data_IF_117908192018
#
_entry.id   IF_117908192018
#
_cell.length_a   1.000
_cell.length_b   1.000
_cell.length_c   1.000
_cell.angle_alpha   90.00
_cell.angle_beta   90.00
_cell.angle_gamma   90.00
#
_symmetry.space_group_name_H-M   'P 1'
#
loop_
_entity.id
_entity.type
_entity.pdbx_description
1 polymer ?
#
# COMPACT_ATOMS: atom_id res chain seq x y z
N UNK A 1 6.59 8.07 -3.19
CA UNK A 1 6.54 8.48 -1.68
C UNK A 1 7.15 9.94 -1.36
N UNK A 2 7.20 10.09 -0.05
CA UNK A 2 7.62 10.97 0.09
C UNK A 2 8.46 10.72 1.48
N UNK A 3 9.92 11.54 1.69
CA UNK A 3 10.60 11.83 2.37
C UNK A 3 10.39 13.10 3.77
N UNK A 4 10.59 12.70 4.45
CA UNK A 4 11.19 14.32 5.27
C UNK A 4 12.81 14.36 5.38
N UNK A 5 13.40 15.02 4.85
CA UNK A 5 14.81 15.64 5.46
C UNK A 5 14.96 15.87 6.48
N UNK A 6 15.09 15.14 7.82
CA UNK A 6 15.65 14.85 9.16
C UNK A 6 17.11 14.70 9.52
N UNK A 7 17.80 15.35 10.76
CA UNK A 7 18.72 14.54 11.14
C UNK A 7 18.76 13.11 11.04
N UNK A 8 17.75 12.59 11.56
CA UNK A 8 17.18 10.82 11.89
C UNK A 8 17.36 10.48 10.67
N UNK A 9 16.88 10.99 9.56
CA UNK A 9 16.58 10.36 8.40
C UNK A 9 18.22 10.37 7.61
N UNK A 10 19.01 11.41 8.05
CA UNK A 10 19.87 11.32 7.18
C UNK A 10 21.17 10.43 8.20
N UNK A 11 21.09 10.27 9.18
CA UNK A 11 21.77 9.58 10.56
C UNK A 11 21.17 8.04 9.58
N UNK A 12 20.18 7.59 9.33
CA UNK A 12 19.73 6.06 8.59
C UNK A 12 20.45 6.04 7.51
N UNK A 13 20.53 7.12 6.81
CA UNK A 13 21.03 6.67 5.76
C UNK A 13 22.77 7.22 5.40
N UNK A 14 23.23 6.79 6.34
CA UNK A 14 24.34 7.76 6.65
C UNK A 14 25.47 8.66 5.71
N UNK A 15 24.52 9.76 5.47
CA UNK A 15 24.93 11.09 4.51
C UNK A 15 24.72 12.19 5.74
N UNK A 16 25.56 13.45 5.25
CA UNK A 16 25.29 14.69 5.77
C UNK A 16 24.28 15.09 4.70
N UNK A 17 23.20 16.41 5.22
CA UNK A 17 22.63 16.86 4.02
C UNK A 17 23.44 17.39 2.45
N UNK A 18 24.71 17.73 2.65
CA UNK A 18 25.49 17.97 1.52
C UNK A 18 26.06 17.02 0.50
N UNK A 19 25.96 15.73 1.35
CA UNK A 19 26.59 14.51 0.48
C UNK A 19 24.86 13.87 -0.02
N UNK A 20 24.02 14.31 0.70
CA UNK A 20 22.14 13.87 0.28
C UNK A 20 22.10 14.58 -0.81
N UNK A 21 22.53 16.04 -0.62
CA UNK A 21 21.99 16.80 -1.99
C UNK A 21 22.93 16.50 -3.36
N UNK A 22 24.06 16.31 -3.05
CA UNK A 22 24.88 16.06 -3.92
C UNK A 22 24.75 14.45 -4.83
N UNK A 23 24.26 13.43 -4.06
CA UNK A 23 24.14 12.54 -4.54
C UNK A 23 22.63 12.41 -5.53
N UNK A 24 21.64 12.75 -5.19
CA UNK A 24 20.19 13.30 -5.56
C UNK A 24 20.02 14.05 -6.35
N UNK A 25 21.13 14.84 -6.78
CA UNK A 25 20.94 16.46 -7.66
C UNK A 25 19.79 17.24 -7.19
N UNK A 26 20.10 17.45 -5.99
CA UNK A 26 18.77 18.57 -5.36
C UNK A 26 19.65 19.16 -4.28
N UNK A 27 19.04 20.42 -4.04
CA UNK A 27 19.65 21.60 -3.38
C UNK A 27 18.57 21.74 -1.91
N UNK A 28 17.82 20.33 -1.42
CA UNK A 28 16.59 20.24 -0.13
C UNK A 28 17.40 21.42 1.25
N UNK A 29 16.57 21.42 2.05
CA UNK A 29 16.71 22.00 3.15
C UNK A 29 16.26 20.80 4.39
N UNK A 30 16.72 20.90 5.66
CA UNK A 30 16.23 20.20 7.06
C UNK A 30 14.67 20.62 6.61
N UNK A 31 13.90 19.82 6.85
CA UNK A 31 12.15 20.23 6.95
C UNK A 31 11.82 19.74 5.49
N UNK A 32 12.77 20.33 4.62
CA UNK A 32 11.73 19.75 3.29
C UNK A 32 11.72 18.17 2.76
N UNK A 33 11.01 18.32 1.68
CA UNK A 33 10.38 16.81 1.32
C UNK A 33 11.38 16.17 0.19
N UNK A 34 11.48 15.16 -0.09
CA UNK A 34 11.82 14.33 -1.32
C UNK A 34 11.19 13.42 -1.64
N UNK A 35 10.49 13.29 -3.24
CA UNK A 35 9.40 12.63 -3.94
C UNK A 35 10.22 12.06 -4.46
N UNK A 36 10.04 10.66 -4.11
CA UNK A 36 10.35 9.16 -4.79
C UNK A 36 8.98 8.92 -5.78
N UNK A 37 9.21 8.85 -7.12
CA UNK A 37 8.04 8.31 -8.39
C UNK A 37 8.42 6.67 -7.40
N UNK A 38 7.28 5.90 -7.35
CA UNK A 38 6.81 4.61 -7.09
C UNK A 38 8.01 3.48 -7.45
N UNK A 39 9.06 4.10 -6.96
CA UNK A 39 10.07 2.66 -7.44
C UNK A 39 10.71 2.20 -6.17
N UNK A 40 10.10 2.12 -4.85
CA UNK A 40 10.61 1.65 -3.45
C UNK A 40 11.82 2.61 -3.11
N UNK A 41 12.50 3.80 -3.85
CA UNK A 41 13.71 4.95 -3.77
C UNK A 41 14.69 4.49 -3.47
N UNK A 42 14.85 3.18 -4.24
CA UNK A 42 16.30 2.89 -4.77
C UNK A 42 16.31 3.11 -6.32
N UNK A 43 17.34 4.33 -6.68
CA UNK A 43 17.68 4.29 -7.80
C UNK A 43 19.15 3.94 -8.78
N UNK A 44 19.72 2.85 -7.80
CA UNK A 44 20.56 2.66 -8.03
C UNK A 44 20.76 1.80 -9.38
N UNK A 45 21.31 1.91 -10.42
CA UNK A 45 21.47 1.25 -11.89
C UNK A 45 21.22 -0.09 -12.10
N UNK A 46 21.74 -0.99 -10.47
CA UNK A 46 21.45 -2.53 -10.52
C UNK A 46 20.16 -3.07 -10.58
N UNK A 47 19.40 -2.27 -9.28
CA UNK A 47 18.62 -2.12 -8.83
C UNK A 47 17.01 -2.05 -10.64
N UNK A 48 17.63 -0.66 -11.03
CA UNK A 48 17.02 -0.17 -12.04
C UNK A 48 17.00 -1.95 -13.15
N UNK A 49 18.12 -2.12 -13.23
CA UNK A 49 18.54 -3.92 -14.35
C UNK A 49 17.67 -5.11 -13.59
N UNK A 50 17.79 -5.12 -12.15
CA UNK A 50 16.63 -6.25 -11.58
C UNK A 50 15.57 -6.58 -11.47
N UNK A 51 14.76 -4.88 -11.79
CA UNK A 51 13.20 -4.64 -11.85
C UNK A 51 12.89 -5.23 -13.62
N UNK A 52 14.19 -4.70 -14.54
CA UNK A 52 13.81 -4.43 -16.01
C UNK A 52 13.72 -5.89 -16.66
N UNK A 53 14.61 -6.49 -15.77
CA UNK A 53 14.49 -8.42 -15.48
C UNK A 53 13.71 -9.17 -15.24
N UNK A 54 12.88 -8.41 -14.34
CA UNK A 54 12.00 -9.06 -13.55
C UNK A 54 11.02 -8.76 -14.50
N UNK A 55 10.39 -7.40 -15.08
CA UNK A 55 9.30 -7.05 -15.73
C UNK A 55 9.14 -7.71 -16.99
N UNK A 56 10.39 -8.34 -17.23
CA UNK A 56 10.55 -8.58 -18.89
C UNK A 56 10.41 -10.03 -18.41
N UNK A 57 10.52 -10.72 -17.59
CA UNK A 57 10.72 -12.31 -17.35
C UNK A 57 9.43 -12.24 -17.10
N UNK A 58 8.40 -11.35 -16.57
CA UNK A 58 7.01 -11.76 -16.08
C UNK A 58 6.20 -11.33 -17.21
N UNK A 59 6.86 -10.70 -18.07
CA UNK A 59 5.74 -10.48 -20.14
C UNK A 59 6.54 -11.53 -19.99
N UNK A 60 7.07 -11.98 -20.44
CA UNK A 60 7.65 -13.31 -21.11
C UNK A 60 6.93 -14.75 -20.57
N UNK A 61 6.85 -14.70 -19.52
CA UNK A 61 5.51 -15.93 -18.48
C UNK A 61 4.14 -15.54 -19.16
N UNK A 62 3.81 -14.09 -18.85
CA UNK A 62 2.24 -13.63 -19.59
C UNK A 62 2.05 -13.90 -20.81
N UNK A 63 2.88 -13.88 -21.87
CA UNK A 63 2.71 -14.09 -23.03
C UNK A 63 3.28 -15.40 -23.32
N UNK A 64 4.37 -17.02 -22.89
CA UNK A 64 3.67 -18.08 -23.07
C UNK A 64 2.22 -18.59 -22.61
N UNK A 65 1.52 -18.08 -21.41
CA UNK A 65 0.70 -18.74 -20.80
C UNK A 65 -0.24 -18.39 -21.68
N UNK A 66 -0.46 -16.70 -22.49
CA UNK A 66 -1.52 -16.63 -23.06
C UNK A 66 -1.56 -17.41 -24.87
N UNK A 67 -0.47 -17.67 -25.10
CA UNK A 67 0.02 -18.74 -26.35
C UNK A 67 -0.73 -20.16 -25.78
N UNK A 68 -0.49 -20.71 -25.05
CA UNK A 68 -1.32 -21.96 -24.33
C UNK A 68 -2.46 -21.86 -24.18
N UNK A 69 -2.98 -20.96 -23.95
CA UNK A 69 -5.01 -20.66 -23.80
C UNK A 69 -5.31 -20.64 -25.02
N UNK A 70 -4.66 -20.43 -26.25
CA UNK A 70 -4.77 -20.39 -27.62
C UNK A 70 -6.11 -19.82 -27.92
N UNK A 71 -6.27 -18.42 -27.29
CA UNK A 71 -7.06 -17.58 -27.83
C UNK A 71 -8.47 -17.83 -26.72
N UNK A 72 -8.27 -18.73 -25.53
CA UNK A 72 -9.75 -18.56 -24.82
C UNK A 72 -9.05 -17.96 -23.41
N UNK A 73 -10.18 -17.23 -23.10
CA UNK A 73 -10.11 -16.24 -22.13
C UNK A 73 -9.90 -17.03 -20.99
N UNK A 74 -8.65 -16.39 -20.18
CA UNK A 74 -8.99 -16.55 -18.75
C UNK A 74 -9.84 -16.28 -18.24
N UNK A 75 -10.15 -17.58 -16.57
CA UNK A 75 -11.12 -16.81 -16.10
C UNK A 75 -11.57 -15.46 -15.69
N UNK A 76 -12.37 -14.95 -16.38
CA UNK A 76 -13.14 -13.63 -15.88
C UNK A 76 -14.74 -13.99 -15.30
N UNK A 77 -14.00 -13.73 -13.68
CA UNK A 77 -15.60 -13.79 -12.39
C UNK A 77 -16.20 -12.40 -13.10
N UNK A 78 -17.56 -13.00 -12.94
CA UNK A 78 -18.50 -11.85 -13.19
C UNK A 78 -18.43 -10.52 -12.40
N UNK A 79 -17.69 -10.66 -11.14
CA UNK A 79 -17.25 -9.60 -10.05
C UNK A 79 -16.54 -10.13 -9.30
N UNK A 80 -15.60 -9.52 -8.71
CA UNK A 80 -14.74 -9.47 -7.94
C UNK A 80 -14.73 -8.82 -6.35
N UNK A 81 -14.98 -9.16 -5.26
CA UNK A 81 -15.39 -8.78 -3.82
C UNK A 81 -13.82 -8.88 -3.57
N UNK A 82 -13.70 -8.11 -2.61
CA UNK A 82 -12.30 -7.85 -1.50
C UNK A 82 -12.66 -7.57 -0.10
N UNK A 83 -12.80 -8.80 0.91
CA UNK A 83 -12.82 -8.17 2.06
C UNK A 83 -11.65 -7.27 2.59
N UNK A 84 -12.28 -6.05 3.37
CA UNK A 84 -11.50 -5.27 4.44
C UNK A 84 -11.98 -5.41 5.45
N UNK A 85 -11.09 -5.11 6.71
CA UNK A 85 -11.18 -5.34 7.96
C UNK A 85 -10.27 -4.23 9.01
N UNK A 86 -10.53 -3.74 10.01
CA UNK A 86 -9.44 -2.80 10.46
C UNK A 86 -7.46 -3.45 10.64
N UNK A 87 -7.96 -4.95 10.72
CA UNK A 87 -6.28 -5.53 10.20
C UNK A 87 -5.48 -5.28 8.85
N UNK A 88 -6.41 -4.94 7.88
CA UNK A 88 -6.25 -4.91 6.39
C UNK A 88 -5.12 -4.13 6.39
N UNK A 89 -3.75 -3.92 6.52
CA UNK A 89 -2.68 -2.99 6.38
C UNK A 89 -1.89 -3.66 5.82
N UNK A 90 -0.76 -2.45 5.54
CA UNK A 90 0.75 -2.78 4.12
C UNK A 90 0.31 -3.39 3.19
N UNK A 91 0.75 -4.31 2.85
CA UNK A 91 0.75 -5.11 1.76
C UNK A 91 -0.88 -5.71 1.09
N UNK A 92 -1.81 -6.17 2.38
CA UNK A 92 -3.10 -6.37 2.45
C UNK A 92 -3.62 -5.41 1.83
N UNK A 93 -3.59 -3.82 2.10
CA UNK A 93 -4.31 -3.17 1.48
C UNK A 93 -4.03 -2.25 0.46
N UNK A 94 -2.41 -2.36 -0.15
CA UNK A 94 -2.04 -2.29 -1.44
C UNK A 94 -2.86 -3.22 -2.26
N UNK A 95 -3.02 -4.61 -2.03
CA UNK A 95 -3.79 -5.65 -2.83
C UNK A 95 -5.18 -5.14 -2.75
N UNK A 96 -5.97 -4.60 -1.30
CA UNK A 96 -7.34 -4.03 -1.95
C UNK A 96 -7.13 -2.81 -2.71
N UNK A 97 -6.46 -2.08 -2.44
CA UNK A 97 -6.71 -0.70 -2.97
C UNK A 97 -6.31 -0.87 -4.90
N UNK A 98 -5.50 -1.78 -5.20
CA UNK A 98 -5.36 -2.30 -6.40
C UNK A 98 -5.98 -2.81 -7.17
N UNK A 99 -6.81 -3.90 -6.49
CA UNK A 99 -8.40 -4.91 -7.00
C UNK A 99 -9.04 -3.60 -7.00
N UNK A 100 -10.07 -2.78 -6.33
CA UNK A 100 -10.85 -1.64 -6.45
C UNK A 100 -10.48 -1.08 -7.11
N UNK A 101 -9.29 -0.61 -8.01
CA UNK A 101 -9.24 -0.01 -9.29
C UNK A 101 -9.11 -1.02 -10.51
N UNK A 102 -9.61 -1.96 -10.46
CA UNK A 102 -9.41 -2.57 -11.41
C UNK A 102 -10.31 -3.45 -11.29
N UNK A 103 -11.58 -2.64 -10.60
CA UNK A 103 -13.03 -2.65 -10.44
C UNK A 103 -13.38 -3.69 -9.77
N UNK A 104 -12.83 -4.17 -8.28
CA UNK A 104 -13.68 -5.18 -7.40
C UNK A 104 -14.03 -3.71 -6.93
N UNK A 105 -15.14 -4.94 -6.13
CA UNK A 105 -16.10 -4.17 -4.86
C UNK A 105 -15.38 -4.55 -3.56
N UNK A 106 -14.67 -3.39 -2.82
CA UNK A 106 -14.47 -3.32 -1.25
C UNK A 106 -15.80 -3.70 -0.62
N UNK A 107 -15.81 -5.10 0.52
CA UNK A 107 -16.85 -4.72 1.61
C UNK A 107 -15.89 -5.15 2.75
N UNK A 108 -16.65 -5.23 3.83
CA UNK A 108 -16.67 -5.23 4.91
C UNK A 108 -16.45 -3.92 5.81
N UNK A 109 -15.61 -3.63 6.85
CA UNK A 109 -15.04 -2.47 7.72
C UNK A 109 -14.10 -1.61 6.92
N UNK A 110 -13.48 -0.43 6.85
CA UNK A 110 -12.67 0.28 6.60
C UNK A 110 -11.42 0.47 6.85
N UNK A 111 -10.29 0.06 6.39
CA UNK A 111 -8.91 -1.00 5.91
C UNK A 111 -8.31 0.25 7.57
N UNK A 112 -7.41 -0.57 8.60
CA UNK A 112 -6.45 0.24 9.16
C UNK A 112 -5.53 1.00 8.88
N UNK A 113 -5.22 0.84 7.55
CA UNK A 113 -4.25 2.20 6.85
C UNK A 113 -5.36 3.08 5.59
N UNK A 114 -5.08 4.24 5.81
CA UNK A 114 -5.30 5.14 4.98
C UNK A 114 -4.58 5.20 3.73
N UNK A 115 -4.99 5.50 2.34
CA UNK A 115 -4.57 5.33 1.25
C UNK A 115 -3.30 6.68 1.11
N UNK A 116 -3.43 7.26 1.86
CA UNK A 116 -2.34 8.48 2.20
C UNK A 116 -1.68 8.34 3.71
N UNK A 117 -0.30 7.85 4.19
CA UNK A 117 0.07 7.17 4.87
C UNK A 117 1.35 6.92 5.69
N UNK A 118 1.81 7.08 6.85
CA UNK A 118 2.91 7.29 7.66
C UNK A 118 3.45 5.60 6.92
N UNK A 119 4.48 5.38 6.34
CA UNK A 119 5.38 4.22 6.70
C UNK A 119 6.48 4.40 7.13
N UNK A 120 7.37 3.03 6.97
CA UNK A 120 8.84 2.95 7.33
C UNK A 120 9.02 3.42 8.84
N UNK A 121 9.70 3.01 9.41
CA UNK A 121 10.38 3.43 10.52
C UNK A 121 11.58 3.58 10.67
N UNK A 122 11.75 4.49 11.57
CA UNK A 122 13.31 4.86 12.12
C UNK A 122 13.37 4.70 13.76
N UNK A 123 13.98 3.86 14.41
CA UNK A 123 14.43 3.21 15.35
C UNK A 123 14.94 4.41 16.01
N UNK A 124 14.76 4.42 17.22
CA UNK A 124 15.25 6.05 17.80
C UNK A 124 15.87 5.60 19.87
N UNK A 125 16.54 5.29 20.47
CA UNK A 125 16.67 5.67 21.42
C UNK A 125 16.80 7.01 22.56
N UNK A 126 16.02 7.24 23.53
CA UNK A 126 16.09 8.26 24.15
C UNK A 126 17.51 8.30 25.22
N UNK A 127 18.14 9.22 25.21
CA UNK A 127 19.60 9.08 25.65
C UNK A 127 19.58 9.07 26.89
N UNK A 128 18.30 9.26 27.64
CA UNK A 128 18.53 9.68 29.25
C UNK A 128 18.10 8.55 29.93
N UNK A 129 16.93 8.28 29.61
CA UNK A 129 15.81 6.67 30.46
C UNK A 129 16.25 5.75 29.24
N UNK A 130 17.01 5.62 27.92
CA UNK A 130 17.08 4.24 26.80
C UNK A 130 15.98 3.88 26.63
N UNK A 131 14.48 4.33 26.33
CA UNK A 131 13.14 4.20 25.99
C UNK A 131 13.91 4.01 24.54
N UNK A 132 13.28 2.99 23.82
CA UNK A 132 13.17 2.93 22.21
C UNK A 132 11.65 3.25 21.71
N UNK A 133 11.77 4.00 20.69
CA UNK A 133 10.57 3.83 19.88
C UNK A 133 10.89 4.02 18.64
N UNK A 134 9.77 4.31 17.92
CA UNK A 134 9.71 4.31 16.71
C UNK A 134 9.23 5.50 15.70
N UNK A 135 9.65 6.04 14.57
CA UNK A 135 9.20 7.45 14.12
C UNK A 135 9.22 6.91 12.68
N UNK A 136 8.01 7.12 11.91
CA UNK A 136 7.99 7.12 10.77
C UNK A 136 8.75 7.94 9.77
N UNK A 137 9.46 7.57 8.65
CA UNK A 137 10.44 8.85 8.09
C UNK A 137 9.98 8.70 6.50
N UNK A 138 8.92 8.41 5.86
CA UNK A 138 8.05 8.21 4.70
C UNK A 138 6.51 8.29 4.74
N UNK A 139 6.21 9.44 4.03
CA UNK A 139 4.45 9.23 3.21
C UNK A 139 4.40 8.83 2.61
N UNK A 140 3.57 7.97 2.71
CA UNK A 140 3.24 7.46 1.15
C UNK A 140 1.89 7.88 0.93
N UNK A 141 1.62 8.13 -0.82
CA UNK A 141 0.60 9.11 -1.19
C UNK A 141 0.20 8.09 -2.80
N UNK A 142 -0.78 7.84 -2.57
CA UNK A 142 -1.76 6.77 -3.07
C UNK A 142 -2.81 7.62 -4.06
N UNK A 143 -2.84 8.78 -3.67
CA UNK A 143 -4.19 9.84 -4.09
C UNK A 143 -3.71 11.15 -3.68
N UNK A 144 -3.89 12.52 -4.50
CA UNK A 144 -4.06 13.53 -4.19
C UNK A 144 -4.18 14.13 -2.52
N UNK A 145 -3.09 15.10 -1.90
CA UNK A 145 -3.35 15.13 -0.51
C UNK A 145 -4.72 15.73 0.09
N UNK A 146 -5.58 16.31 -0.92
CA UNK A 146 -6.44 17.14 -1.07
C UNK A 146 -7.80 16.18 -1.01
N UNK A 147 -7.97 14.80 -1.79
CA UNK A 147 -8.67 14.09 -2.26
C UNK A 147 -9.35 13.74 -0.63
N UNK A 148 -10.41 13.87 -0.33
CA UNK A 148 -11.21 13.16 0.91
C UNK A 148 -10.78 11.61 0.99
N UNK A 149 -10.44 10.96 -0.16
CA UNK A 149 -10.61 9.49 -0.05
C UNK A 149 -8.95 9.11 0.29
N UNK A 150 -8.39 9.91 0.57
CA UNK A 150 -7.23 9.91 0.81
C UNK A 150 -6.85 9.63 2.58
N UNK A 151 -7.73 9.80 3.13
CA UNK A 151 -7.80 10.18 4.53
C UNK A 151 -8.86 8.47 5.23
N UNK A 152 -9.27 8.18 4.27
CA UNK A 152 -9.78 6.17 4.86
C UNK A 152 -10.27 5.47 3.81
N UNK A 153 -9.90 4.19 3.69
CA UNK A 153 -10.24 3.18 2.48
C UNK A 153 -11.60 2.63 3.21
N UNK A 154 -13.02 3.59 2.87
CA UNK A 154 -14.21 3.04 3.15
C UNK A 154 -14.14 2.22 1.67
N UNK A 155 -14.70 0.82 2.38
CA UNK A 155 -15.54 -0.30 1.68
C UNK A 155 -16.82 0.51 0.70
N UNK A 156 -16.68 0.21 -0.29
CA UNK A 156 -18.17 0.12 -1.11
C UNK A 156 -19.52 -0.34 -0.58
N UNK A 157 -19.18 -1.41 0.30
CA UNK A 157 -20.26 -2.67 0.83
C UNK A 157 -19.86 -2.50 2.55
N UNK A 158 -20.79 -1.71 3.47
CA UNK A 158 -20.04 -1.49 4.84
C UNK A 158 -20.93 -2.35 5.54
N UNK A 159 -20.97 -3.34 6.38
CA UNK A 159 -22.05 -4.11 7.31
C UNK A 159 -21.96 -3.16 8.48
N UNK A 160 -23.20 -3.30 9.00
CA UNK A 160 -23.65 -2.66 10.57
C UNK A 160 -22.76 -3.49 11.51
N UNK A 161 -22.99 -3.32 12.64
CA UNK A 161 -22.47 -4.16 14.14
C UNK A 161 -23.54 -5.35 14.03
N UNK A 162 -24.80 -4.64 14.03
CA UNK A 162 -26.14 -5.71 14.04
C UNK A 162 -26.11 -6.62 13.38
N UNK A 163 -25.52 -6.86 11.90
CA UNK A 163 -25.33 -7.29 10.82
C UNK A 163 -23.91 -8.41 11.51
N UNK A 164 -23.35 -7.70 12.38
CA UNK A 164 -22.43 -8.53 12.35
C UNK A 164 -23.08 -9.26 13.70
N UNK A 165 -23.46 -8.80 14.20
CA UNK A 165 -24.31 -9.32 15.78
C UNK A 165 -24.91 -10.51 15.06
N UNK A 166 -25.87 -10.41 14.35
CA UNK A 166 -26.54 -11.56 13.47
C UNK A 166 -26.28 -12.76 13.03
N UNK A 167 -24.61 -12.70 12.83
CA UNK A 167 -24.06 -13.76 12.29
C UNK A 167 -23.19 -14.18 13.82
N UNK A 168 -23.36 -13.80 14.66
CA UNK A 168 -22.41 -14.46 16.17
C UNK A 168 -21.50 -13.45 16.35
N UNK A 169 -21.20 -12.91 15.57
CA UNK A 169 -19.77 -12.71 15.61
C UNK A 169 -18.35 -13.26 14.64
N UNK A 170 -19.09 -14.52 13.45
CA UNK A 170 -18.51 -15.20 13.26
C UNK A 170 -17.06 -15.05 12.60
N UNK A 171 -16.15 -15.26 12.15
CA UNK A 171 -14.71 -15.13 11.58
C UNK A 171 -15.32 -14.78 10.03
N UNK A 172 -15.77 -15.43 9.76
CA UNK A 172 -16.16 -15.51 8.20
C UNK A 172 -17.46 -14.28 7.75
N UNK A 173 -17.73 -13.97 9.29
CA UNK A 173 -19.25 -12.78 8.92
C UNK A 173 -19.38 -11.82 7.39
N UNK A 174 -18.61 -11.24 7.06
CA UNK A 174 -18.25 -10.49 5.83
C UNK A 174 -18.95 -11.62 4.90
N UNK A 175 -18.25 -12.82 4.84
CA UNK A 175 -18.59 -13.85 3.37
C UNK A 175 -19.70 -14.06 3.69
N UNK A 176 -20.09 -14.70 4.82
CA UNK A 176 -21.61 -15.11 4.96
C UNK A 176 -22.59 -13.64 4.88
N UNK A 177 -22.84 -12.37 5.11
CA UNK A 177 -23.25 -11.64 5.19
C UNK A 177 -23.47 -11.11 3.17
N UNK A 178 -22.12 -11.07 2.38
CA UNK A 178 -21.94 -10.93 1.12
C UNK A 178 -22.92 -12.16 0.84
N UNK A 179 -22.25 -12.79 0.80
CA UNK A 179 -23.77 -14.08 0.01
C UNK A 179 -24.68 -13.77 0.40
N UNK A 180 -25.39 -13.84 1.43
CA UNK A 180 -26.34 -13.69 1.70
C UNK A 180 -27.47 -12.27 0.76
N UNK A 181 -26.68 -11.13 0.62
CA UNK A 181 -26.84 -9.94 -0.24
C UNK A 181 -27.07 -10.28 -1.40
N UNK A 182 -25.95 -11.40 -2.44
CA UNK A 182 -25.79 -11.60 -3.81
C UNK A 182 -27.08 -12.76 -3.84
N UNK A 183 -27.78 -13.36 -3.07
CA UNK A 183 -28.60 -14.58 -3.40
C UNK A 183 -29.72 -13.67 -3.22
N UNK A 184 -30.07 -12.66 -2.43
CA UNK A 184 -31.13 -11.86 -2.62
C UNK A 184 -31.28 -10.98 -3.45
N UNK A 185 -30.78 -10.18 -4.66
CA UNK A 185 -30.60 -9.61 -5.71
C UNK A 185 -30.90 -10.71 -7.01
#
# INVERSE_FOLDING_TARGET
TARLISPLYLEKVNMTLEEFNRSNGTTLRMGDYIFYEDDGGDTSVEIKQVRKNFIDNAMTASAKLLRKLNGKPLYRPAQVYVVTDGNTFSAAFHYAFFLRRMGAKVVGLPSGQAPNTYMEQTLFKLPRTGIEGQISNCLQLFLPPEDPRAKTFTPDIVFTPEQYASCGWDDNAELILLLQQITAE
#
